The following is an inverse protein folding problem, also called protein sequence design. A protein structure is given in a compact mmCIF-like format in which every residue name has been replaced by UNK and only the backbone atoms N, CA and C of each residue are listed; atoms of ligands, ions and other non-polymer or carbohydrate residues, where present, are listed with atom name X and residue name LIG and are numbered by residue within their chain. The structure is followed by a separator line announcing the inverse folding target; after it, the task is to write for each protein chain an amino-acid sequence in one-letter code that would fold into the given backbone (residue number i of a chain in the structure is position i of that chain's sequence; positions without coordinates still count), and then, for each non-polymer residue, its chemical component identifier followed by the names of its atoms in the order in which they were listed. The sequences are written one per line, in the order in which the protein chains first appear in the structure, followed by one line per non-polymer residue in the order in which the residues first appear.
data_IF_744531280783
#
_entry.id   IF_744531280783
#
_cell.length_a   1.000
_cell.length_b   1.000
_cell.length_c   1.000
_cell.angle_alpha   90.00
_cell.angle_beta   90.00
_cell.angle_gamma   90.00
#
_symmetry.space_group_name_H-M   'P 1'
#
loop_
_entity.id
_entity.type
_entity.pdbx_description
1 polymer ?
#
# COMPACT_ATOMS: atom_id res chain seq x y z
N UNK A 1 65.56 -41.00 30.75
CA UNK A 1 64.36 -41.03 30.46
C UNK A 1 63.47 -40.12 30.64
N UNK A 2 62.57 -39.98 29.26
CA UNK A 2 61.94 -38.92 29.20
C UNK A 2 60.71 -38.68 29.71
N UNK A 3 60.14 -37.99 30.12
CA UNK A 3 58.50 -38.13 30.58
C UNK A 3 57.80 -37.57 29.45
N UNK A 4 57.03 -37.26 28.69
CA UNK A 4 56.93 -37.39 27.54
C UNK A 4 54.97 -37.44 27.64
N UNK A 5 54.44 -37.00 28.64
CA UNK A 5 53.10 -37.17 28.31
C UNK A 5 51.91 -36.63 29.56
N UNK A 6 52.15 -34.94 29.27
CA UNK A 6 50.96 -34.09 29.68
C UNK A 6 50.30 -33.42 28.74
N UNK A 7 49.73 -33.87 27.70
CA UNK A 7 48.93 -33.31 26.97
C UNK A 7 47.45 -32.35 27.85
N UNK A 8 47.94 -31.15 27.60
CA UNK A 8 46.61 -30.93 27.63
C UNK A 8 45.65 -30.23 26.96
N UNK A 9 44.43 -30.57 27.06
CA UNK A 9 43.61 -30.68 25.95
C UNK A 9 42.90 -29.26 25.59
N UNK A 10 43.08 -28.30 24.38
CA UNK A 10 42.91 -27.21 24.29
C UNK A 10 41.80 -27.06 25.20
N UNK A 11 41.53 -25.58 24.98
CA UNK A 11 40.02 -25.23 25.75
C UNK A 11 39.36 -24.91 24.42
N UNK A 12 38.13 -25.45 24.56
CA UNK A 12 36.91 -25.49 23.62
C UNK A 12 36.95 -24.07 23.60
N UNK A 13 36.91 -23.31 22.73
CA UNK A 13 36.55 -21.76 23.08
C UNK A 13 34.56 -21.77 22.01
N UNK A 14 33.90 -21.85 23.16
CA UNK A 14 32.51 -21.88 23.07
C UNK A 14 31.72 -19.69 22.94
N UNK A 15 31.54 -19.57 21.89
CA UNK A 15 31.48 -18.12 21.76
C UNK A 15 30.50 -17.75 22.66
N UNK A 16 30.42 -16.66 23.63
CA UNK A 16 29.37 -16.24 24.38
C UNK A 16 28.23 -15.41 23.59
N UNK A 17 27.37 -15.86 22.95
CA UNK A 17 26.13 -15.89 22.66
C UNK A 17 24.99 -14.76 23.67
N UNK A 18 25.45 -14.55 25.20
CA UNK A 18 24.94 -13.45 25.56
C UNK A 18 25.99 -12.73 25.80
N UNK A 19 25.89 -11.53 25.39
CA UNK A 19 26.33 -10.10 25.70
C UNK A 19 26.01 -9.34 27.06
N UNK A 20 26.74 -9.55 28.31
CA UNK A 20 26.36 -8.36 29.52
C UNK A 20 25.44 -7.76 29.35
N UNK A 21 25.07 -7.12 28.45
CA UNK A 21 24.32 -5.84 28.57
C UNK A 21 22.61 -6.16 28.26
N UNK A 22 22.42 -7.36 27.05
CA UNK A 22 21.43 -8.02 26.85
C UNK A 22 20.85 -8.98 28.10
N UNK A 23 21.52 -9.45 28.59
CA UNK A 23 21.42 -10.00 30.03
C UNK A 23 20.78 -8.79 31.07
N UNK A 24 21.50 -7.87 31.26
CA UNK A 24 21.24 -7.06 31.89
C UNK A 24 19.71 -6.55 31.99
N UNK A 25 19.82 -5.98 30.63
CA UNK A 25 18.36 -5.44 30.13
C UNK A 25 17.25 -6.46 30.38
N UNK A 26 17.39 -7.60 30.65
CA UNK A 26 16.93 -8.91 30.38
C UNK A 26 16.14 -9.21 32.16
N UNK A 27 17.79 -8.84 32.92
CA UNK A 27 16.61 -9.20 34.39
C UNK A 27 16.63 -8.29 34.95
N UNK A 28 16.36 -6.57 34.40
CA UNK A 28 15.73 -5.74 34.90
C UNK A 28 14.50 -5.28 34.48
N UNK A 29 13.97 -6.52 33.42
CA UNK A 29 12.67 -6.36 32.74
C UNK A 29 11.63 -6.80 33.77
N UNK A 30 10.20 -6.85 33.81
CA UNK A 30 9.11 -7.31 34.59
C UNK A 30 8.79 -8.78 33.93
N UNK A 31 9.48 -9.02 32.84
CA UNK A 31 9.54 -10.31 31.95
C UNK A 31 10.60 -11.38 32.72
N UNK A 32 11.57 -10.75 33.64
CA UNK A 32 12.63 -11.24 34.00
C UNK A 32 12.24 -12.95 34.69
N UNK A 33 10.79 -13.55 34.73
CA UNK A 33 10.61 -14.02 35.41
C UNK A 33 10.28 -15.30 34.30
N UNK A 34 10.80 -15.09 33.38
CA UNK A 34 10.17 -16.34 32.08
C UNK A 34 11.18 -16.61 31.16
N UNK A 35 11.55 -17.38 30.86
CA UNK A 35 12.68 -17.84 30.03
C UNK A 35 12.95 -17.32 28.70
N UNK A 36 14.28 -16.34 28.28
CA UNK A 36 14.11 -15.07 27.24
C UNK A 36 13.96 -15.96 26.19
N UNK A 37 14.15 -17.27 25.49
CA UNK A 37 14.20 -17.57 24.48
C UNK A 37 12.80 -17.64 24.12
N UNK A 38 12.45 -18.35 25.27
CA UNK A 38 10.33 -18.40 24.91
C UNK A 38 9.59 -17.88 24.61
N UNK A 39 10.11 -16.20 25.25
CA UNK A 39 8.96 -14.99 25.01
C UNK A 39 9.68 -14.57 24.01
N UNK A 40 10.80 -14.12 23.44
CA UNK A 40 11.35 -13.78 22.07
C UNK A 40 10.71 -14.89 21.12
N UNK A 41 10.48 -16.50 20.92
CA UNK A 41 9.79 -16.92 20.27
C UNK A 41 8.79 -16.70 20.05
N UNK A 42 8.04 -16.32 21.11
CA UNK A 42 6.36 -16.22 20.95
C UNK A 42 6.42 -14.83 20.42
N UNK A 43 6.95 -14.18 21.03
CA UNK A 43 6.83 -12.31 20.22
C UNK A 43 7.37 -12.53 18.38
N UNK A 44 8.31 -13.25 17.97
CA UNK A 44 8.47 -13.78 16.93
C UNK A 44 7.01 -13.92 15.94
N UNK A 45 6.74 -15.24 16.92
CA UNK A 45 5.06 -15.77 16.08
C UNK A 45 4.20 -14.97 16.26
N UNK A 46 3.78 -14.23 17.09
CA UNK A 46 2.73 -13.16 16.97
C UNK A 46 3.07 -12.02 16.05
N UNK A 47 4.40 -11.56 15.76
CA UNK A 47 4.77 -10.96 14.35
C UNK A 47 4.42 -11.26 13.41
N UNK A 48 5.03 -12.59 13.05
CA UNK A 48 5.04 -13.55 11.77
C UNK A 48 3.17 -13.68 11.27
N UNK A 49 2.47 -14.01 12.30
CA UNK A 49 0.92 -14.50 12.32
C UNK A 49 0.82 -13.24 11.84
N UNK A 50 0.59 -11.84 12.37
CA UNK A 50 -0.13 -10.60 12.38
C UNK A 50 1.07 -10.25 10.75
N UNK A 51 1.62 -10.17 10.31
CA UNK A 51 2.29 -10.00 8.96
C UNK A 51 1.41 -10.96 8.20
N UNK A 52 1.82 -12.31 7.92
CA UNK A 52 1.24 -13.06 7.61
C UNK A 52 -0.31 -12.76 6.89
N UNK A 53 -1.36 -12.40 8.42
CA UNK A 53 -2.41 -11.91 7.95
C UNK A 53 -2.66 -10.93 7.64
N UNK A 54 -1.75 -9.88 7.72
CA UNK A 54 -1.98 -8.40 7.05
C UNK A 54 -1.55 -8.75 5.74
N UNK A 55 -0.67 -9.64 5.05
CA UNK A 55 -0.93 -9.74 3.97
C UNK A 55 -1.36 -10.68 3.20
N UNK A 56 -2.34 -11.57 3.42
CA UNK A 56 -3.24 -12.00 2.79
C UNK A 56 -4.76 -11.55 3.38
N UNK A 57 -5.29 -10.69 4.30
CA UNK A 57 -5.71 -9.59 4.05
C UNK A 57 -5.83 -8.84 2.65
N UNK A 58 -4.75 -8.07 2.44
CA UNK A 58 -4.36 -6.91 1.46
C UNK A 58 -4.44 -7.72 0.21
N UNK A 59 -4.19 -9.11 0.26
CA UNK A 59 -4.29 -9.87 -1.06
C UNK A 59 -5.80 -10.01 -1.47
N UNK A 60 -6.57 -10.50 -0.50
CA UNK A 60 -7.95 -10.83 -0.28
C UNK A 60 -8.54 -9.62 -0.99
N UNK A 61 -8.07 -8.43 -0.33
CA UNK A 61 -8.79 -7.13 -0.79
C UNK A 61 -8.53 -6.37 -2.36
N UNK A 62 -7.22 -6.88 -2.71
CA UNK A 62 -6.75 -6.93 -4.11
C UNK A 62 -7.57 -7.50 -4.56
N UNK A 63 -7.69 -8.63 -4.84
CA UNK A 63 -8.29 -10.15 -5.53
C UNK A 63 -9.49 -9.49 -5.63
N UNK A 64 -10.37 -9.09 -4.20
CA UNK A 64 -11.57 -8.26 -4.33
C UNK A 64 -12.20 -7.26 -5.35
N UNK A 65 -11.08 -6.18 -5.23
CA UNK A 65 -10.87 -5.21 -5.84
C UNK A 65 -10.76 -5.46 -7.81
N UNK A 66 -10.00 -6.10 -7.68
CA UNK A 66 -9.67 -7.31 -9.54
C UNK A 66 -11.07 -7.85 -9.61
N UNK A 67 -11.64 -8.34 -8.91
CA UNK A 67 -12.65 -8.84 -9.46
C UNK A 67 -14.24 -8.08 -9.59
N UNK A 68 -14.21 -7.09 -8.90
CA UNK A 68 -15.17 -5.79 -9.38
C UNK A 68 -14.70 -5.06 -10.65
N UNK A 69 -13.49 -4.57 -10.42
CA UNK A 69 -13.00 -3.99 -11.47
C UNK A 69 -12.74 -4.67 -13.03
N UNK A 70 -12.80 -6.07 -13.04
CA UNK A 70 -12.60 -6.89 -14.25
C UNK A 70 -14.10 -6.90 -14.89
N UNK A 71 -15.14 -6.66 -14.56
CA UNK A 71 -16.45 -7.08 -15.42
C UNK A 71 -15.96 -5.51 -16.79
N UNK A 72 -16.28 -6.10 -18.04
CA UNK A 72 -15.78 -5.15 -18.78
C UNK A 72 -16.61 -4.13 -18.41
N UNK A 73 -18.05 -4.07 -18.49
CA UNK A 73 -18.78 -2.76 -18.23
C UNK A 73 -18.59 -2.53 -17.18
N UNK A 74 -18.24 -2.74 -16.00
CA UNK A 74 -17.29 -1.79 -14.77
C UNK A 74 -16.07 -1.20 -15.39
N UNK A 75 -15.38 -1.47 -16.46
CA UNK A 75 -14.43 -0.51 -16.94
C UNK A 75 -14.62 0.51 -17.94
N UNK A 76 -15.78 0.37 -18.49
CA UNK A 76 -16.73 1.20 -19.60
C UNK A 76 -16.95 2.24 -18.51
N UNK A 77 -17.78 1.62 -17.71
CA UNK A 77 -18.39 2.77 -16.75
C UNK A 77 -17.21 3.53 -16.36
N UNK A 78 -16.56 3.05 -15.17
CA UNK A 78 -14.80 4.37 -15.02
C UNK A 78 -14.39 4.99 -15.95
N UNK A 79 -14.40 4.22 -17.45
CA UNK A 79 -13.84 5.07 -18.22
C UNK A 79 -14.81 6.33 -18.89
N UNK A 80 -16.28 6.31 -18.86
CA UNK A 80 -16.95 7.22 -19.16
C UNK A 80 -16.91 8.15 -17.56
N UNK A 81 -16.63 7.58 -16.34
CA UNK A 81 -17.06 8.92 -15.18
C UNK A 81 -15.26 9.59 -15.64
N UNK A 82 -14.78 8.92 -16.01
CA UNK A 82 -13.13 9.53 -16.31
C UNK A 82 -13.02 10.80 -17.51
N UNK A 83 -13.93 10.18 -18.06
CA UNK A 83 -14.01 11.13 -19.45
C UNK A 83 -14.56 11.98 -18.94
N UNK A 84 -15.92 11.99 -18.72
CA UNK A 84 -16.89 13.29 -17.96
C UNK A 84 -15.95 14.36 -16.91
N UNK A 85 -15.37 13.59 -15.77
CA UNK A 85 -14.30 14.97 -15.17
C UNK A 85 -13.35 15.09 -16.21
N UNK A 86 -12.77 14.63 -16.96
CA UNK A 86 -11.97 15.66 -17.82
C UNK A 86 -12.58 16.23 -18.67
N UNK A 87 -13.63 16.37 -19.26
CA UNK A 87 -14.14 17.07 -19.70
C UNK A 87 -14.60 18.36 -18.94
N UNK A 88 -15.59 18.36 -17.83
CA UNK A 88 -15.79 18.74 -17.00
C UNK A 88 -14.60 19.90 -16.56
N UNK A 89 -13.44 19.58 -15.93
CA UNK A 89 -12.26 20.23 -16.23
C UNK A 89 -11.81 20.85 -17.26
N UNK A 90 -12.18 20.65 -18.36
CA UNK A 90 -11.91 21.30 -19.80
C UNK A 90 -12.71 22.56 -19.81
N UNK A 91 -14.03 22.42 -19.07
CA UNK A 91 -15.06 23.66 -19.36
C UNK A 91 -14.68 24.34 -18.50
N UNK A 92 -14.10 24.07 -16.81
CA UNK A 92 -13.60 24.72 -16.00
C UNK A 92 -12.56 25.92 -16.58
N UNK A 93 -11.48 24.83 -17.06
CA UNK A 93 -10.24 25.93 -17.97
C UNK A 93 -10.64 26.83 -18.85
N UNK A 94 -11.66 26.50 -20.21
CA UNK A 94 -11.70 27.44 -20.82
C UNK A 94 -12.28 28.72 -19.47
N UNK A 95 -13.06 28.42 -18.90
CA UNK A 95 -14.10 29.70 -17.88
C UNK A 95 -13.07 30.49 -18.00
N UNK A 96 -12.16 29.53 -17.09
CA UNK A 96 -10.84 30.66 -16.48
C UNK A 96 -9.95 31.59 -17.32
N UNK A 97 -9.81 30.93 -18.36
CA UNK A 97 -9.13 31.44 -19.58
C UNK A 97 -9.97 32.72 -20.00
N UNK A 98 -11.04 32.80 -20.26
CA UNK A 98 -11.68 33.73 -20.74
C UNK A 98 -12.20 34.06 -19.57
N UNK A 99 -12.40 34.61 -18.50
CA UNK A 99 -12.14 35.30 -17.44
C UNK A 99 -10.97 35.88 -17.20
N UNK A 100 -9.64 35.39 -17.58
CA UNK A 100 -7.99 35.98 -17.85
C UNK A 100 -8.05 36.81 -19.44
N UNK A 101 -9.30 36.72 -20.19
CA UNK A 101 -9.00 37.61 -21.43
C UNK A 101 -7.96 37.06 -21.95
N UNK A 102 -7.41 35.70 -21.94
CA UNK A 102 -7.03 34.91 -22.96
C UNK A 102 -7.32 34.14 -23.98
N UNK A 103 -8.61 34.07 -23.94
CA UNK A 103 -9.67 33.61 -25.52
C UNK A 103 -10.65 34.79 -25.68
N UNK A 104 -11.53 34.92 -26.62
CA UNK A 104 -12.69 35.90 -26.94
C UNK A 104 -13.70 34.90 -26.83
N UNK A 105 -14.65 35.94 -26.85
CA UNK A 105 -16.04 35.56 -26.63
C UNK A 105 -16.38 34.06 -27.64
N UNK A 106 -16.17 34.48 -28.58
CA UNK A 106 -16.83 33.90 -29.97
C UNK A 106 -16.01 32.52 -29.60
N UNK A 107 -14.90 32.61 -29.59
CA UNK A 107 -14.15 31.00 -29.11
C UNK A 107 -14.16 30.19 -27.99
N UNK A 108 -14.76 31.25 -27.07
CA UNK A 108 -15.66 30.91 -25.65
C UNK A 108 -16.75 29.84 -25.77
N UNK A 109 -17.60 30.51 -26.66
CA UNK A 109 -18.82 30.38 -26.69
C UNK A 109 -19.07 28.97 -27.73
N UNK A 110 -18.25 28.72 -28.47
CA UNK A 110 -17.88 27.44 -29.65
C UNK A 110 -17.32 26.40 -28.30
N UNK A 111 -15.89 27.09 -28.03
CA UNK A 111 -15.51 25.36 -27.37
C UNK A 111 -16.76 25.04 -26.13
N UNK A 112 -17.83 25.63 -25.61
CA UNK A 112 -17.93 25.52 -24.63
C UNK A 112 -19.04 25.00 -24.33
N UNK A 113 -19.85 25.16 -25.73
CA UNK A 113 -21.32 24.10 -26.42
C UNK A 113 -20.38 22.96 -26.71
N UNK A 114 -19.44 22.73 -27.67
CA UNK A 114 -18.93 21.39 -27.82
C UNK A 114 -18.64 20.79 -26.80
N UNK A 115 -18.09 21.06 -25.74
CA UNK A 115 -17.67 20.77 -24.40
C UNK A 115 -19.25 19.95 -23.60
N UNK A 116 -19.95 20.93 -23.44
CA UNK A 116 -21.38 20.82 -22.97
C UNK A 116 -22.26 19.54 -23.46
N UNK A 117 -21.77 19.50 -25.12
CA UNK A 117 -22.86 18.72 -26.15
C UNK A 117 -22.12 17.09 -25.90
N UNK A 118 -20.84 17.34 -25.58
CA UNK A 118 -19.87 16.23 -25.31
C UNK A 118 -20.35 15.19 -24.09
N UNK A 119 -20.35 16.34 -22.81
CA UNK A 119 -21.26 15.94 -21.51
C UNK A 119 -22.46 15.36 -21.47
N UNK A 120 -23.05 15.89 -22.42
CA UNK A 120 -24.52 15.39 -22.54
C UNK A 120 -24.82 13.84 -23.06
N UNK A 121 -23.58 13.94 -23.83
CA UNK A 121 -23.48 12.69 -25.23
C UNK A 121 -22.96 11.18 -23.71
N UNK A 122 -21.87 11.75 -22.76
CA UNK A 122 -21.53 11.13 -21.87
C UNK A 122 -22.35 11.02 -20.96
N UNK A 123 -23.58 11.12 -20.36
CA UNK A 123 -23.97 11.56 -19.09
C UNK A 123 -25.22 10.36 -19.78
N UNK A 124 -26.17 10.62 -21.08
CA UNK A 124 -26.63 9.39 -21.76
C UNK A 124 -25.84 8.33 -21.72
N UNK A 125 -25.01 7.64 -21.68
CA UNK A 125 -23.83 6.59 -21.91
C UNK A 125 -24.27 6.31 -19.97
N UNK A 126 -24.09 6.86 -19.17
CA UNK A 126 -23.66 6.88 -18.45
C UNK A 126 -25.27 6.06 -17.50
N UNK A 127 -26.27 7.03 -18.06
CA UNK A 127 -27.41 6.47 -17.75
C UNK A 127 -28.38 5.57 -18.27
N UNK A 128 -27.23 4.63 -19.73
CA UNK A 128 -27.84 3.63 -20.13
C UNK A 128 -27.29 2.41 -19.05
N UNK A 129 -25.89 2.35 -18.22
CA UNK A 129 -26.06 1.55 -16.96
C UNK A 129 -26.63 1.78 -15.90
N UNK A 130 -27.58 2.56 -15.91
CA UNK A 130 -28.03 2.57 -14.73
C UNK A 130 -29.52 2.24 -14.88
N UNK A 131 -30.01 1.57 -16.16
CA UNK A 131 -31.44 1.37 -16.28
C UNK A 131 -31.15 -0.30 -16.92
#
# INVERSE_FOLDING_TARGET
MLDWLGASVPPVYTPNFHPEGHMKMWYTSPLNRFEPHLMTAIFLMIIITGACLAIHFKHKAKSNKETWENTDEEKRFQQLMTKKKITLNKLLEIDTLYHEGKITEAEYELKSRQYREYLYEIKKKLNDFMT
#
